data_IF_674280266258
#
_entry.id   IF_674280266258
#
_cell.length_a   1.000
_cell.length_b   1.000
_cell.length_c   1.000
_cell.angle_alpha   90.00
_cell.angle_beta   90.00
_cell.angle_gamma   90.00
#
_symmetry.space_group_name_H-M   'P 1'
#
loop_
_entity.id
_entity.type
_entity.pdbx_description
1 polymer ?
#
# COMPACT_ATOMS: atom_id res chain seq x y z
N UNK A 1 92.07 48.70 44.48
CA UNK A 1 90.88 48.65 44.93
C UNK A 1 90.34 47.32 44.45
N UNK A 2 88.90 46.32 44.44
CA UNK A 2 87.72 45.20 44.32
C UNK A 2 88.30 43.98 43.71
N UNK A 3 87.22 43.58 44.70
CA UNK A 3 86.55 42.13 44.38
C UNK A 3 86.93 41.07 45.25
N UNK A 4 86.30 40.25 45.57
CA UNK A 4 85.49 38.97 44.99
C UNK A 4 84.10 38.94 44.91
N UNK A 5 83.19 38.30 44.16
CA UNK A 5 81.90 37.91 44.19
C UNK A 5 82.04 36.42 43.69
N UNK A 6 81.15 35.61 44.10
CA UNK A 6 80.18 34.69 43.75
C UNK A 6 79.31 34.30 42.93
N UNK A 7 79.10 33.36 42.43
CA UNK A 7 77.88 32.86 41.19
C UNK A 7 78.08 31.55 40.31
N UNK A 8 78.14 30.64 40.82
CA UNK A 8 77.93 29.79 40.02
C UNK A 8 76.29 28.53 40.58
N UNK A 9 74.98 28.80 40.00
CA UNK A 9 74.14 27.90 39.99
C UNK A 9 73.17 28.56 38.53
N UNK A 10 73.06 28.53 37.35
CA UNK A 10 72.40 28.77 36.48
C UNK A 10 72.17 27.73 35.37
N UNK A 11 72.74 26.40 35.09
CA UNK A 11 72.66 25.84 34.05
C UNK A 11 72.33 24.73 34.16
N UNK A 12 72.38 24.19 35.59
CA UNK A 12 71.46 22.81 35.64
C UNK A 12 69.98 22.99 35.64
N UNK A 13 69.90 23.98 36.49
CA UNK A 13 68.28 24.48 36.21
C UNK A 13 67.33 24.29 35.37
N UNK A 14 68.07 25.33 34.28
CA UNK A 14 67.20 24.90 33.20
C UNK A 14 67.42 23.65 32.00
N UNK A 15 68.48 22.93 32.08
CA UNK A 15 67.63 21.60 31.55
C UNK A 15 67.14 20.45 32.31
N UNK A 16 67.10 20.99 33.82
CA UNK A 16 66.09 19.57 34.23
C UNK A 16 64.69 20.61 34.21
N UNK A 17 64.28 22.10 34.62
CA UNK A 17 63.13 22.60 33.67
C UNK A 17 62.57 22.38 32.23
N UNK A 18 63.52 22.54 31.09
CA UNK A 18 63.12 21.73 30.12
C UNK A 18 62.61 20.15 29.54
N UNK A 19 63.43 19.41 30.59
CA UNK A 19 63.39 17.90 30.53
C UNK A 19 61.75 17.98 31.34
N UNK A 20 61.52 18.57 32.16
CA UNK A 20 59.67 18.34 33.25
C UNK A 20 59.23 19.02 32.36
N UNK A 21 59.26 19.93 31.19
CA UNK A 21 58.55 20.78 30.44
C UNK A 21 58.45 19.93 29.35
N UNK A 22 59.38 18.87 28.63
CA UNK A 22 59.33 17.75 27.91
C UNK A 22 58.33 16.29 28.03
N UNK A 23 58.46 16.33 29.42
CA UNK A 23 57.49 15.04 30.33
C UNK A 23 56.77 15.35 30.73
N UNK A 24 56.21 16.62 30.80
CA UNK A 24 55.05 16.99 30.99
C UNK A 24 54.00 17.51 29.67
N UNK A 25 54.48 17.66 28.46
CA UNK A 25 54.27 17.76 27.22
C UNK A 25 53.74 16.31 26.39
N UNK A 26 54.99 15.22 26.54
CA UNK A 26 54.71 13.63 26.77
C UNK A 26 53.34 13.34 27.41
N UNK A 27 53.20 13.66 28.75
CA UNK A 27 52.47 13.43 29.33
C UNK A 27 50.76 13.71 28.53
N UNK A 28 50.58 15.02 28.45
CA UNK A 28 49.52 15.40 27.30
C UNK A 28 49.18 14.85 26.33
N UNK A 29 50.33 14.31 25.30
CA UNK A 29 50.18 13.30 24.50
C UNK A 29 49.35 12.34 24.68
N UNK A 30 50.29 11.69 25.78
CA UNK A 30 49.64 10.17 26.43
C UNK A 30 48.54 10.40 27.05
N UNK A 31 47.92 11.71 27.28
CA UNK A 31 46.83 11.31 27.94
C UNK A 31 45.35 12.04 26.53
N UNK A 32 45.76 12.72 25.33
CA UNK A 32 45.11 12.74 24.28
C UNK A 32 45.31 11.98 23.75
N UNK A 33 45.95 10.86 23.57
CA UNK A 33 46.26 9.57 22.89
C UNK A 33 45.32 8.39 23.73
N UNK A 34 45.44 8.26 24.73
CA UNK A 34 44.71 7.96 25.89
C UNK A 34 42.98 7.94 25.31
N UNK A 35 42.73 9.38 25.59
CA UNK A 35 41.73 10.35 25.26
C UNK A 35 40.84 9.98 23.88
N UNK A 36 41.60 9.96 22.70
CA UNK A 36 41.37 9.53 21.79
C UNK A 36 41.13 8.06 21.15
N UNK A 37 41.85 6.73 22.23
CA UNK A 37 41.79 5.82 22.14
C UNK A 37 40.45 4.99 22.61
N UNK A 38 39.82 6.15 23.81
CA UNK A 38 38.55 6.08 24.42
C UNK A 38 37.62 6.10 23.82
N UNK A 39 37.76 7.68 22.75
CA UNK A 39 36.91 7.76 21.49
C UNK A 39 36.82 7.45 20.94
N UNK A 40 37.46 6.97 19.97
CA UNK A 40 37.78 5.50 19.23
C UNK A 40 37.13 4.10 19.56
N UNK A 41 37.13 3.42 20.79
CA UNK A 41 36.99 2.54 21.45
C UNK A 41 35.76 2.73 21.87
N UNK A 42 34.88 4.05 21.87
CA UNK A 42 33.74 4.07 22.20
C UNK A 42 32.84 4.42 20.80
N UNK A 43 33.41 4.72 19.46
CA UNK A 43 33.04 4.43 18.44
C UNK A 43 32.91 3.32 18.10
N UNK A 44 33.94 2.28 18.02
CA UNK A 44 34.65 0.83 17.67
C UNK A 44 32.80 0.25 18.72
N UNK A 45 32.53 0.60 19.97
CA UNK A 45 31.41 0.15 20.97
C UNK A 45 30.16 0.77 20.77
N UNK A 46 30.07 1.89 20.16
CA UNK A 46 28.83 2.35 19.26
C UNK A 46 28.91 1.33 18.02
N UNK A 47 30.02 1.34 17.01
CA UNK A 47 29.56 0.50 15.84
C UNK A 47 29.86 -1.38 16.13
N UNK A 48 29.94 -1.62 17.45
CA UNK A 48 29.74 -2.49 17.71
C UNK A 48 29.07 -3.40 18.48
N UNK A 49 27.79 -2.04 19.32
CA UNK A 49 26.28 -2.00 19.78
C UNK A 49 25.63 -2.10 18.80
N UNK A 50 25.68 -1.18 17.36
CA UNK A 50 24.93 -1.50 16.46
C UNK A 50 25.67 -2.77 15.21
N UNK A 51 26.33 -3.26 15.22
CA UNK A 51 26.57 -4.64 15.49
C UNK A 51 26.11 -5.66 15.79
N UNK A 52 26.02 -5.68 16.93
CA UNK A 52 25.59 -6.59 17.89
C UNK A 52 23.54 -6.54 18.02
N UNK A 53 23.09 -5.33 17.69
CA UNK A 53 21.51 -5.60 17.77
C UNK A 53 21.78 -5.97 16.14
N UNK A 54 22.52 -6.50 15.14
CA UNK A 54 22.38 -6.78 13.68
C UNK A 54 22.57 -8.49 13.79
N UNK A 55 23.53 -9.44 15.29
CA UNK A 55 23.81 -10.54 15.12
C UNK A 55 23.02 -11.02 16.71
N UNK A 56 21.88 -10.89 17.06
CA UNK A 56 20.67 -12.25 17.37
C UNK A 56 20.01 -12.83 16.57
N UNK A 57 20.86 -14.28 16.26
CA UNK A 57 19.90 -15.06 16.10
C UNK A 57 18.66 -15.37 16.60
N UNK A 58 17.64 -15.53 15.93
CA UNK A 58 16.11 -15.45 15.93
C UNK A 58 15.32 -14.51 16.67
N UNK A 59 15.40 -13.60 15.80
CA UNK A 59 13.95 -12.78 15.74
C UNK A 59 14.08 -11.75 14.31
N UNK A 60 12.92 -11.76 13.37
CA UNK A 60 13.30 -10.34 12.39
C UNK A 60 13.86 -9.49 12.80
N UNK A 61 14.95 -9.34 11.45
CA UNK A 61 15.38 -8.12 11.91
C UNK A 61 14.88 -6.34 12.20
N UNK A 62 12.98 -6.69 12.11
CA UNK A 62 12.67 -5.96 11.74
C UNK A 62 11.92 -5.06 13.08
N UNK A 63 12.01 -5.76 14.02
CA UNK A 63 11.01 -5.73 15.62
C UNK A 63 11.85 -4.51 16.23
N UNK A 64 13.05 -4.81 15.98
CA UNK A 64 14.28 -3.40 16.71
C UNK A 64 14.21 -2.52 16.07
N UNK A 65 14.01 -1.90 14.97
CA UNK A 65 13.46 -0.75 14.03
C UNK A 65 12.09 0.11 15.07
N UNK A 66 11.69 -0.59 14.88
CA UNK A 66 9.61 -0.03 15.39
C UNK A 66 10.06 0.60 16.73
N UNK A 67 10.81 -0.41 17.76
CA UNK A 67 10.74 0.70 19.04
C UNK A 67 11.66 1.69 19.05
N UNK A 68 12.25 2.37 17.80
CA UNK A 68 12.98 3.61 17.47
C UNK A 68 12.31 4.74 17.69
N UNK A 69 11.00 4.47 16.94
CA UNK A 69 9.73 5.46 17.05
C UNK A 69 9.18 5.53 18.73
N UNK A 70 9.42 6.58 19.12
CA UNK A 70 8.61 7.15 20.67
C UNK A 70 7.32 6.80 20.17
N UNK A 71 6.28 7.95 18.82
CA UNK A 71 5.44 7.76 18.90
C UNK A 71 4.89 6.70 18.77
N UNK A 72 3.81 6.24 19.60
CA UNK A 72 3.15 5.20 19.34
C UNK A 72 2.42 4.97 18.09
N UNK A 73 1.40 6.19 17.32
CA UNK A 73 1.05 5.84 16.03
C UNK A 73 1.96 5.40 15.14
N UNK A 74 3.47 5.81 14.92
CA UNK A 74 4.38 5.73 14.27
C UNK A 74 4.26 4.04 14.06
N UNK A 75 4.55 3.25 15.83
CA UNK A 75 4.71 2.06 16.10
C UNK A 75 3.69 0.90 15.56
N UNK A 76 2.29 1.73 15.36
CA UNK A 76 0.86 1.20 15.14
C UNK A 76 1.19 0.85 13.62
N UNK A 77 1.32 2.13 13.31
CA UNK A 77 1.30 2.09 11.77
C UNK A 77 2.80 1.01 10.88
N UNK A 78 3.97 1.25 11.12
CA UNK A 78 4.96 0.34 10.93
C UNK A 78 5.11 -1.16 11.40
N UNK A 79 3.94 -1.77 12.35
CA UNK A 79 4.47 -2.69 12.78
C UNK A 79 3.67 -3.72 11.00
N UNK A 80 3.41 -4.73 10.91
CA UNK A 80 3.68 -5.80 10.27
C UNK A 80 2.10 -6.42 10.45
N UNK A 81 0.56 -5.90 9.92
CA UNK A 81 -1.06 -6.46 10.17
C UNK A 81 -1.10 -7.87 9.90
N UNK A 82 -1.16 -8.87 11.06
CA UNK A 82 -1.41 -10.31 10.27
C UNK A 82 -2.23 -10.50 9.74
N UNK A 83 -2.47 -11.42 8.36
CA UNK A 83 -4.23 -11.50 8.28
C UNK A 83 -4.83 -12.39 9.30
N UNK A 84 -6.59 -11.92 9.09
CA UNK A 84 -7.28 -12.45 10.59
C UNK A 84 -7.15 -13.93 10.34
N UNK A 85 -7.16 -14.46 8.92
CA UNK A 85 -7.08 -16.02 9.23
C UNK A 85 -6.03 -16.78 9.05
N UNK A 86 -5.25 -16.12 9.43
CA UNK A 86 -3.44 -16.79 9.28
C UNK A 86 -2.82 -17.26 8.18
N UNK A 87 -3.78 -16.94 7.47
CA UNK A 87 -3.11 -17.84 5.77
C UNK A 87 -3.08 -16.49 4.72
N UNK A 88 -2.70 -16.94 4.06
CA UNK A 88 -1.72 -15.69 2.61
C UNK A 88 -3.07 -14.95 2.07
N UNK A 89 -2.67 -13.72 1.95
CA UNK A 89 -3.94 -13.03 1.51
C UNK A 89 -3.82 -13.48 0.10
N UNK A 90 -5.11 -12.45 -0.78
CA UNK A 90 -5.38 -12.89 -2.28
C UNK A 90 -3.88 -11.96 -3.11
N UNK A 91 -3.54 -11.52 -2.44
CA UNK A 91 -1.46 -10.89 -3.24
C UNK A 91 -0.73 -11.78 -2.54
N UNK A 92 -1.08 -12.87 -1.99
CA UNK A 92 0.57 -14.14 -1.78
C UNK A 92 0.83 -13.49 -0.67
N UNK A 93 0.58 -12.21 -0.29
CA UNK A 93 1.36 -12.38 1.67
C UNK A 93 0.65 -12.51 2.38
N UNK A 94 1.78 -13.27 3.58
CA UNK A 94 0.80 -13.49 4.95
C UNK A 94 0.86 -12.79 5.93
N UNK A 95 0.92 -11.21 5.60
CA UNK A 95 0.42 -9.81 6.31
C UNK A 95 0.64 -8.88 5.86
N UNK A 96 -0.39 -7.39 5.72
CA UNK A 96 0.10 -6.36 5.16
C UNK A 96 1.59 -5.44 5.77
N UNK A 97 2.33 -5.15 4.90
CA UNK A 97 3.58 -4.31 5.48
C UNK A 97 3.32 -3.26 4.76
N UNK A 98 3.53 -2.09 5.76
CA UNK A 98 3.16 -0.64 5.74
C UNK A 98 4.37 0.47 4.33
N UNK A 99 3.75 0.40 3.84
CA UNK A 99 4.65 1.60 2.24
C UNK A 99 5.91 2.50 3.28
N UNK A 100 6.24 2.15 4.53
CA UNK A 100 7.57 2.98 4.54
C UNK A 100 8.96 2.15 4.55
N UNK A 101 9.91 2.73 3.89
CA UNK A 101 10.86 2.37 2.93
C UNK A 101 12.04 1.08 3.76
N UNK A 102 11.68 1.29 5.02
CA UNK A 102 12.23 0.27 6.29
C UNK A 102 12.15 -1.07 5.52
N UNK A 103 11.34 -1.41 5.28
CA UNK A 103 10.37 -2.90 4.74
C UNK A 103 11.68 -3.33 3.37
N UNK A 104 12.09 -2.35 2.43
CA UNK A 104 13.04 -2.68 1.69
C UNK A 104 14.40 -3.01 2.19
N UNK A 105 14.83 -3.15 3.48
CA UNK A 105 16.32 -3.18 3.90
C UNK A 105 15.79 -5.06 3.89
N UNK A 106 14.40 -5.47 3.95
CA UNK A 106 14.48 -6.57 4.42
C UNK A 106 14.46 -7.28 2.93
N UNK A 107 13.65 -6.47 2.51
CA UNK A 107 14.16 -6.85 0.75
C UNK A 107 14.99 -6.18 -0.13
N UNK A 108 16.30 -6.92 0.30
CA UNK A 108 17.31 -5.91 0.00
C UNK A 108 17.74 -6.58 -1.64
N UNK A 109 18.00 -7.72 -1.58
CA UNK A 109 18.03 -8.49 -3.27
C UNK A 109 17.31 -8.47 -3.95
N UNK A 110 15.69 -8.18 -4.01
CA UNK A 110 14.55 -8.02 -5.03
C UNK A 110 14.45 -6.24 -4.97
N UNK A 111 14.87 -5.82 -4.17
CA UNK A 111 15.36 -4.44 -4.69
C UNK A 111 16.27 -4.05 -5.62
N UNK A 112 17.82 -4.70 -5.26
CA UNK A 112 18.75 -4.78 -5.83
C UNK A 112 18.07 -5.06 -7.14
N UNK A 113 17.81 -6.31 -7.69
CA UNK A 113 17.47 -6.73 -8.74
C UNK A 113 16.61 -6.24 -9.50
N UNK A 114 15.40 -5.46 -8.95
CA UNK A 114 14.87 -4.59 -9.30
C UNK A 114 15.41 -3.23 -9.83
N UNK A 115 16.49 -2.73 -9.15
CA UNK A 115 17.68 -1.23 -9.70
C UNK A 115 17.88 -1.30 -10.51
N UNK A 116 18.50 -2.80 -10.93
CA UNK A 116 19.56 -3.57 -11.61
C UNK A 116 19.22 -2.97 -13.38
N UNK A 117 19.27 -2.03 -13.83
CA UNK A 117 19.42 -1.63 -14.88
C UNK A 117 20.21 -0.58 -15.60
N UNK A 118 20.57 -0.30 -17.13
CA UNK A 118 21.46 1.00 -17.63
C UNK A 118 20.26 2.18 -17.62
N UNK A 119 20.81 3.23 -16.89
CA UNK A 119 20.37 4.53 -17.65
C UNK A 119 20.22 4.57 -19.20
N UNK A 120 18.81 5.02 -19.45
CA UNK A 120 18.47 5.39 -21.20
C UNK A 120 18.25 4.10 -22.03
N UNK A 121 18.50 2.83 -20.87
CA UNK A 121 17.81 1.29 -21.73
C UNK A 121 16.39 0.96 -21.20
N UNK A 122 15.80 -0.10 -21.75
CA UNK A 122 14.85 -0.55 -21.78
C UNK A 122 14.73 -1.11 -20.10
N UNK A 123 13.70 -1.02 -19.50
CA UNK A 123 13.18 -1.52 -18.16
C UNK A 123 13.28 -3.20 -18.48
N UNK A 124 13.82 -4.51 -17.45
CA UNK A 124 13.16 -5.45 -17.44
C UNK A 124 11.74 -5.39 -17.64
N UNK A 125 11.61 -7.23 -18.26
CA UNK A 125 9.86 -7.17 -17.93
C UNK A 125 9.45 -7.84 -16.55
N UNK A 126 9.79 -7.54 -16.01
CA UNK A 126 9.81 -7.86 -13.96
C UNK A 126 8.73 -6.95 -13.08
N UNK A 127 7.40 -6.72 -14.02
CA UNK A 127 6.40 -5.78 -12.63
C UNK A 127 5.94 -6.88 -11.88
N UNK A 128 6.05 -8.41 -11.89
CA UNK A 128 5.88 -9.28 -10.99
C UNK A 128 6.75 -8.76 -9.62
N UNK A 129 8.11 -8.36 -9.64
CA UNK A 129 8.67 -8.39 -9.02
C UNK A 129 8.40 -6.86 -8.30
N UNK A 130 8.05 -5.52 -9.01
CA UNK A 130 7.84 -4.91 -8.75
C UNK A 130 6.82 -4.75 -8.12
N UNK A 131 5.61 -5.50 -7.94
CA UNK A 131 4.23 -5.50 -7.37
C UNK A 131 4.67 -6.40 -6.13
N UNK A 132 5.49 -7.59 -6.25
CA UNK A 132 5.76 -8.05 -4.76
C UNK A 132 6.88 -6.98 -4.14
N UNK A 133 7.49 -6.01 -3.97
CA UNK A 133 7.47 -5.23 -3.71
C UNK A 133 7.06 -4.23 -3.08
N UNK A 134 6.08 -3.74 -3.87
CA UNK A 134 4.88 -2.88 -3.28
C UNK A 134 3.81 -3.32 -2.35
N UNK A 135 3.57 -5.02 -2.18
CA UNK A 135 2.71 -5.79 -1.55
C UNK A 135 3.56 -5.61 -0.40
N UNK A 136 4.83 -6.45 -0.32
CA UNK A 136 5.47 -5.98 1.21
C UNK A 136 6.08 -4.65 1.39
N UNK A 137 5.34 -3.51 1.09
CA UNK A 137 5.93 -2.56 1.94
C UNK A 137 7.32 -1.55 1.30
N UNK A 138 7.84 -2.27 0.35
CA UNK A 138 9.23 -1.77 -0.16
C UNK A 138 8.35 -0.88 -1.31
N UNK A 139 7.61 0.13 -1.10
CA UNK A 139 7.62 1.00 -2.27
C UNK A 139 8.38 1.21 -3.16
N UNK A 140 8.83 0.99 -4.21
CA UNK A 140 9.90 0.22 -5.69
C UNK A 140 10.08 1.75 -6.32
N UNK A 141 11.56 2.41 -5.46
CA UNK A 141 11.84 3.61 -6.07
C UNK A 141 11.61 3.91 -7.76
N UNK A 142 10.71 4.55 -8.24
CA UNK A 142 10.57 4.49 -9.25
C UNK A 142 11.45 4.26 -10.50
N UNK A 143 11.36 3.76 -11.26
CA UNK A 143 12.51 3.58 -12.45
C UNK A 143 12.44 4.46 -13.17
N UNK A 144 13.06 5.72 -13.66
CA UNK A 144 13.03 7.20 -13.57
C UNK A 144 13.90 7.19 -14.86
N UNK A 145 14.81 6.38 -14.89
CA UNK A 145 15.87 6.32 -15.89
C UNK A 145 15.99 5.29 -17.03
N UNK A 146 14.96 4.34 -17.02
CA UNK A 146 14.79 3.36 -18.16
C UNK A 146 13.46 3.73 -18.45
N UNK A 147 13.80 3.20 -19.77
CA UNK A 147 12.31 3.24 -20.53
C UNK A 147 11.35 1.74 -20.33
N UNK A 148 10.03 2.60 -20.08
CA UNK A 148 8.73 0.89 -19.45
C UNK A 148 8.95 -0.06 -20.78
N UNK A 149 8.77 -0.78 -20.99
CA UNK A 149 8.50 -2.14 -21.99
C UNK A 149 7.26 -1.67 -22.48
N UNK A 150 6.90 -1.48 -23.51
CA UNK A 150 6.24 -1.61 -24.72
C UNK A 150 5.12 -3.01 -24.63
N UNK A 151 4.17 -3.05 -25.00
CA UNK A 151 3.71 -4.36 -25.86
C UNK A 151 4.76 -4.69 -27.20
N UNK A 152 4.88 -5.51 -27.76
CA UNK A 152 5.57 -6.17 -29.20
C UNK A 152 4.74 -5.68 -30.33
N UNK A 153 3.14 -6.03 -30.24
CA UNK A 153 2.77 -4.96 -31.04
C UNK A 153 1.47 -4.23 -30.96
N UNK A 154 2.06 -2.55 -31.80
CA UNK A 154 0.54 -1.86 -30.49
C UNK A 154 -0.31 -1.59 -31.62
N UNK A 155 -1.70 -1.59 -31.52
CA UNK A 155 -2.83 -1.16 -31.75
C UNK A 155 -3.67 0.32 -31.44
N UNK A 156 -3.93 1.20 -32.32
CA UNK A 156 -4.75 1.99 -31.52
C UNK A 156 -5.76 1.64 -31.05
N UNK A 157 -6.00 1.55 -29.29
CA UNK A 157 -7.38 1.41 -28.89
C UNK A 157 -8.98 1.65 -29.60
N UNK A 158 -9.68 1.07 -29.18
CA UNK A 158 -11.09 1.35 -29.39
C UNK A 158 -11.49 2.88 -29.02
N UNK A 159 -12.22 3.73 -29.95
CA UNK A 159 -12.50 5.02 -29.38
C UNK A 159 -13.24 4.34 -27.79
N UNK A 160 -13.92 6.25 -27.35
CA UNK A 160 -14.50 5.51 -25.82
C UNK A 160 -15.76 5.13 -26.16
N UNK A 161 -16.58 5.74 -27.02
CA UNK A 161 -17.78 5.03 -27.13
C UNK A 161 -17.76 3.68 -26.99
N UNK A 162 -17.04 2.41 -28.07
CA UNK A 162 -16.80 1.41 -28.04
C UNK A 162 -16.08 0.35 -27.26
N UNK A 163 -15.09 1.25 -26.52
CA UNK A 163 -14.05 0.22 -25.32
C UNK A 163 -14.52 0.19 -24.35
N UNK A 164 -15.86 0.84 -24.00
CA UNK A 164 -15.97 0.59 -22.55
C UNK A 164 -16.69 -1.38 -22.34
N UNK A 165 -17.44 -1.80 -22.93
CA UNK A 165 -18.32 -2.97 -23.23
C UNK A 165 -17.38 -3.71 -23.92
N UNK A 166 -16.30 -3.78 -24.84
CA UNK A 166 -16.09 -4.50 -25.38
C UNK A 166 -14.74 -4.45 -25.06
N UNK A 167 -14.30 -6.21 -25.27
CA UNK A 167 -12.93 -6.51 -24.60
C UNK A 167 -12.00 -5.61 -25.67
N UNK A 168 -10.99 -5.50 -25.15
CA UNK A 168 -10.12 -5.00 -26.17
C UNK A 168 -9.15 -5.66 -26.38
N UNK A 169 -8.65 -5.04 -27.70
CA UNK A 169 -7.30 -5.77 -28.47
C UNK A 169 -6.34 -6.58 -27.67
N UNK A 170 -5.87 -7.95 -27.92
CA UNK A 170 -4.49 -8.79 -26.59
C UNK A 170 -3.29 -7.90 -27.12
N UNK A 171 -3.06 -7.44 -28.64
CA UNK A 171 -2.03 -7.05 -28.65
C UNK A 171 -1.60 -5.89 -27.99
N UNK A 172 -2.10 -5.22 -27.35
CA UNK A 172 -1.86 -3.93 -26.16
C UNK A 172 -1.54 -4.67 -25.21
N UNK A 173 -1.05 -5.93 -24.55
CA UNK A 173 -0.73 -6.15 -23.81
C UNK A 173 0.26 -6.91 -23.73
N UNK A 174 1.34 -6.95 -22.44
CA UNK A 174 2.47 -7.99 -21.95
C UNK A 174 1.79 -8.95 -21.52
N UNK A 175 1.51 -9.92 -22.11
CA UNK A 175 1.10 -11.28 -21.82
C UNK A 175 2.12 -12.55 -21.40
N UNK A 176 3.05 -12.00 -21.30
CA UNK A 176 4.55 -13.22 -21.14
C UNK A 176 4.43 -13.47 -19.61
N UNK A 177 3.98 -13.06 -18.63
CA UNK A 177 4.16 -13.27 -17.19
C UNK A 177 2.41 -13.53 -16.32
N UNK A 178 1.90 -13.82 -17.41
CA UNK A 178 0.36 -13.73 -17.42
C UNK A 178 0.26 -15.94 -18.05
N UNK A 179 -0.89 -16.15 -17.26
CA UNK A 179 -1.03 -18.04 -17.29
C UNK A 179 -2.39 -18.03 -18.54
N UNK A 180 -3.43 -17.10 -19.17
CA UNK A 180 -3.67 -16.19 -19.89
C UNK A 180 -2.70 -15.84 -21.12
N UNK A 181 -2.96 -16.06 -22.44
CA UNK A 181 -2.62 -15.07 -23.19
C UNK A 181 -3.15 -13.88 -24.26
N UNK A 182 -4.44 -14.28 -23.76
CA UNK A 182 -5.57 -13.17 -24.13
C UNK A 182 -6.68 -12.92 -23.12
N UNK A 183 -7.46 -11.73 -23.78
CA UNK A 183 -8.59 -11.51 -22.63
C UNK A 183 -9.98 -12.34 -22.99
N UNK A 184 -9.95 -13.12 -24.53
CA UNK A 184 -10.78 -14.49 -24.32
C UNK A 184 -10.80 -15.75 -23.48
N UNK A 185 -9.30 -16.02 -23.05
CA UNK A 185 -8.87 -16.98 -21.94
C UNK A 185 -8.87 -16.64 -20.87
N UNK A 186 -9.47 -15.67 -20.73
CA UNK A 186 -9.79 -14.85 -19.26
C UNK A 186 -11.58 -14.91 -18.99
N UNK A 187 -11.88 -14.86 -20.04
CA UNK A 187 -13.51 -14.25 -19.99
C UNK A 187 -14.12 -16.17 -20.06
N UNK A 188 -13.59 -16.75 -20.58
CA UNK A 188 -14.00 -18.24 -20.12
C UNK A 188 -14.12 -18.50 -19.09
N UNK A 189 -15.34 -19.05 -18.39
CA UNK A 189 -15.58 -19.27 -17.07
C UNK A 189 -14.77 -20.80 -16.88
N UNK A 190 -14.18 -21.46 -17.68
CA UNK A 190 -13.81 -23.18 -17.52
C UNK A 190 -12.44 -23.35 -17.04
N UNK A 191 -11.71 -22.15 -17.13
CA UNK A 191 -10.09 -21.94 -16.47
C UNK A 191 -9.82 -22.08 -15.35
N UNK A 192 -10.40 -21.35 -14.60
CA UNK A 192 -9.85 -21.30 -13.54
C UNK A 192 -8.81 -20.45 -13.52
N UNK A 193 -8.28 -19.83 -14.57
CA UNK A 193 -7.41 -18.71 -14.65
C UNK A 193 -7.76 -17.25 -14.77
N UNK A 194 -7.00 -16.64 -13.68
CA UNK A 194 -6.67 -15.43 -13.12
C UNK A 194 -6.78 -15.04 -12.13
N UNK A 195 -7.60 -13.73 -11.30
CA UNK A 195 -7.94 -13.38 -10.43
C UNK A 195 -9.43 -14.71 -9.28
N UNK A 196 -9.29 -15.07 -8.59
CA UNK A 196 -10.49 -16.19 -7.89
C UNK A 196 -11.62 -15.49 -7.89
N UNK A 197 -11.41 -13.86 -7.00
CA UNK A 197 -12.38 -13.00 -6.98
C UNK A 197 -12.94 -11.77 -7.74
N UNK A 198 -12.72 -12.24 -9.23
CA UNK A 198 -13.00 -11.55 -10.54
C UNK A 198 -12.64 -13.11 -11.28
N UNK A 199 -13.05 -13.90 -10.94
CA UNK A 199 -13.75 -15.10 -11.98
C UNK A 199 -14.07 -14.44 -13.65
N UNK A 200 -15.38 -13.77 -13.29
CA UNK A 200 -16.35 -13.52 -14.19
C UNK A 200 -16.13 -12.15 -14.89
N UNK A 201 -15.46 -11.42 -14.36
CA UNK A 201 -15.06 -10.05 -14.14
C UNK A 201 -14.47 -9.58 -16.10
N UNK A 202 -13.94 -10.59 -16.88
CA UNK A 202 -13.84 -10.75 -17.66
C UNK A 202 -15.01 -10.44 -19.06
N UNK A 203 -16.38 -11.36 -18.68
CA UNK A 203 -17.55 -10.92 -19.26
C UNK A 203 -17.99 -9.81 -19.01
N UNK A 204 -17.68 -9.11 -19.90
CA UNK A 204 -18.33 -7.24 -19.65
C UNK A 204 -19.94 -7.42 -20.02
N UNK A 205 -20.30 -8.45 -20.91
CA UNK A 205 -21.82 -8.08 -21.58
C UNK A 205 -22.65 -8.90 -20.48
N UNK A 206 -22.20 -10.00 -20.06
CA UNK A 206 -23.37 -10.68 -19.54
C UNK A 206 -23.20 -10.80 -17.70
N UNK A 207 -22.10 -10.75 -17.43
CA UNK A 207 -21.44 -10.25 -15.70
C UNK A 207 -21.46 -8.78 -15.45
N UNK A 208 -20.68 -8.41 -16.07
CA UNK A 208 -20.39 -7.16 -15.84
C UNK A 208 -21.00 -5.82 -16.35
N UNK A 209 -22.10 -5.56 -17.49
CA UNK A 209 -22.83 -4.75 -17.69
C UNK A 209 -24.14 -4.66 -16.94
N UNK A 210 -24.90 -5.67 -16.44
CA UNK A 210 -25.55 -5.26 -15.51
C UNK A 210 -25.26 -4.79 -13.92
N UNK A 211 -23.91 -5.28 -14.03
CA UNK A 211 -24.15 -4.81 -11.92
C UNK A 211 -24.61 -3.45 -12.00
N UNK A 212 -24.84 -2.70 -10.96
CA UNK A 212 -25.38 -1.97 -10.15
C UNK A 212 -26.46 -0.87 -10.65
N UNK A 213 -26.98 -1.41 -11.90
CA UNK A 213 -28.18 -1.30 -12.70
C UNK A 213 -29.35 -2.02 -12.64
N UNK A 214 -29.03 -2.67 -11.93
CA UNK A 214 -30.34 -4.21 -11.80
C UNK A 214 -29.81 -4.86 -10.69
N UNK A 215 -30.69 -5.44 -9.96
CA UNK A 215 -30.48 -5.97 -8.78
C UNK A 215 -30.41 -7.55 -9.01
N UNK A 216 -29.06 -8.02 -8.80
CA UNK A 216 -28.82 -9.16 -9.93
C UNK A 216 -28.93 -10.25 -8.38
N UNK A 217 -28.34 -9.89 -7.61
CA UNK A 217 -28.37 -10.95 -6.46
C UNK A 217 -29.51 -10.63 -5.45
N UNK A 218 -31.03 -10.89 -5.71
CA UNK A 218 -32.11 -10.98 -5.01
C UNK A 218 -32.22 -12.13 -4.30
N UNK A 219 -32.23 -12.12 -3.31
CA UNK A 219 -33.00 -13.44 -2.14
C UNK A 219 -34.04 -14.07 -2.11
N UNK A 220 -34.32 -15.30 -2.37
CA UNK A 220 -35.82 -15.55 -3.03
C UNK A 220 -36.88 -15.76 -2.39
N UNK A 221 -36.50 -15.61 -0.37
CA UNK A 221 -37.17 -15.69 0.11
C UNK A 221 -37.75 -14.31 1.10
N UNK A 222 -36.73 -13.22 0.93
CA UNK A 222 -36.93 -11.97 1.46
C UNK A 222 -37.09 -10.54 0.94
N UNK A 223 -36.73 -10.78 -0.36
CA UNK A 223 -36.76 -9.72 -1.44
C UNK A 223 -35.31 -8.52 -0.96
N UNK A 224 -34.34 -8.91 -0.12
CA UNK A 224 -33.44 -8.43 0.46
C UNK A 224 -32.09 -8.48 -0.62
N UNK A 225 -30.93 -7.64 -0.84
CA UNK A 225 -30.15 -7.90 -1.45
C UNK A 225 -28.94 -6.72 -0.75
N UNK A 226 -27.80 -7.45 -1.01
CA UNK A 226 -26.80 -6.81 -0.78
C UNK A 226 -26.49 -5.25 -1.97
N UNK A 227 -27.10 -5.55 -2.75
CA UNK A 227 -27.08 -4.90 -4.02
C UNK A 227 -27.81 -3.37 -3.73
N UNK A 228 -26.66 -2.13 -3.66
CA UNK A 228 -27.25 -0.63 -4.36
C UNK A 228 -27.32 -0.65 -5.55
N UNK A 229 -28.23 0.33 -5.92
CA UNK A 229 -28.20 0.79 -7.73
C UNK A 229 -27.45 1.95 -7.61
N UNK A 230 -27.48 2.23 -8.81
CA UNK A 230 -26.15 3.61 -8.81
C UNK A 230 -27.58 4.99 -8.65
N UNK A 231 -28.52 5.02 -9.46
CA UNK A 231 -30.17 5.73 -9.31
C UNK A 231 -30.01 6.01 -7.92
N UNK A 232 -30.33 4.80 -7.35
CA UNK A 232 -30.62 4.97 -5.77
C UNK A 232 -29.55 5.93 -5.11
N UNK A 233 -28.23 5.60 -4.91
CA UNK A 233 -27.08 6.61 -4.72
C UNK A 233 -26.88 7.85 -5.39
N UNK A 234 -27.19 7.97 -6.08
CA UNK A 234 -26.84 9.19 -6.71
C UNK A 234 -28.04 9.98 -6.27
N UNK A 235 -29.36 9.45 -6.49
CA UNK A 235 -30.67 10.46 -6.03
C UNK A 235 -30.31 10.48 -4.18
N UNK A 236 -29.66 10.10 -3.70
CA UNK A 236 -29.69 10.83 -2.23
C UNK A 236 -28.51 12.04 -2.36
N UNK A 237 -28.01 12.41 -3.40
CA UNK A 237 -27.26 13.68 -3.15
C UNK A 237 -27.28 14.27 -5.03
N UNK A 238 -28.42 14.56 -5.57
CA UNK A 238 -28.27 14.87 -6.62
C UNK A 238 -27.73 16.34 -7.09
N UNK A 239 -26.84 15.55 -8.33
CA UNK A 239 -25.34 16.82 -8.61
C UNK A 239 -24.32 16.92 -7.82
N UNK A 240 -24.22 16.42 -6.83
CA UNK A 240 -23.12 16.44 -5.92
C UNK A 240 -21.97 15.42 -5.94
N UNK A 241 -21.85 14.41 -6.95
CA UNK A 241 -21.49 13.68 -7.06
C UNK A 241 -20.97 13.60 -8.29
N UNK A 242 -19.28 13.30 -8.29
CA UNK A 242 -19.39 14.41 -9.63
C UNK A 242 -17.33 13.65 -9.74
N UNK A 243 -16.91 12.91 -8.60
CA UNK A 243 -15.42 12.31 -8.56
C UNK A 243 -15.73 11.38 -7.45
N UNK A 244 -14.85 10.48 -7.78
CA UNK A 244 -14.67 9.50 -6.84
C UNK A 244 -13.20 8.46 -7.08
N UNK A 245 -13.46 7.42 -6.05
CA UNK A 245 -12.57 6.49 -5.93
C UNK A 245 -13.04 5.16 -5.97
N UNK A 246 -13.03 4.28 -6.89
CA UNK A 246 -13.34 2.90 -6.41
C UNK A 246 -11.98 2.14 -5.88
N UNK A 247 -11.95 1.73 -4.36
CA UNK A 247 -10.48 0.79 -4.24
C UNK A 247 -11.30 -0.55 -4.14
N UNK A 248 -11.14 -1.20 -5.53
CA UNK A 248 -11.94 -2.45 -5.61
C UNK A 248 -10.92 -3.13 -6.63
N UNK A 249 -10.25 -4.36 -6.33
CA UNK A 249 -9.94 -4.92 -7.55
C UNK A 249 -10.80 -5.55 -8.97
N UNK A 250 -10.85 -5.23 -9.74
CA UNK A 250 -11.71 -5.41 -11.32
C UNK A 250 -11.08 -5.05 -12.68
N UNK A 251 -12.12 -5.38 -13.48
CA UNK A 251 -12.15 -4.27 -14.78
C UNK A 251 -12.47 -3.21 -15.02
N UNK A 252 -12.60 -2.33 -14.06
CA UNK A 252 -13.26 -0.93 -13.91
C UNK A 252 -14.88 -0.73 -14.36
N UNK A 253 -15.25 -1.61 -13.64
CA UNK A 253 -16.88 -1.84 -14.37
C UNK A 253 -17.54 -0.79 -13.50
N UNK A 254 -17.33 -0.42 -11.78
CA UNK A 254 -18.14 0.73 -11.09
C UNK A 254 -17.95 1.98 -11.85
N UNK A 255 -16.51 2.74 -12.65
CA UNK A 255 -16.03 3.31 -13.16
C UNK A 255 -16.50 3.40 -14.41
N UNK A 256 -16.67 2.67 -15.72
CA UNK A 256 -17.59 2.37 -16.28
C UNK A 256 -18.59 2.74 -16.25
N UNK A 257 -19.93 2.22 -15.18
CA UNK A 257 -20.77 2.55 -15.02
C UNK A 257 -21.19 4.32 -14.40
N UNK A 258 -20.54 4.19 -13.30
CA UNK A 258 -20.46 5.64 -13.57
C UNK A 258 -20.12 6.89 -13.89
N UNK A 259 -19.74 6.59 -14.95
CA UNK A 259 -19.42 7.36 -16.91
C UNK A 259 -20.41 7.69 -16.83
N UNK A 260 -21.69 6.73 -17.31
CA UNK A 260 -22.99 6.89 -17.93
C UNK A 260 -23.67 8.06 -17.18
N UNK A 261 -23.55 8.30 -15.87
CA UNK A 261 -24.10 9.35 -15.16
C UNK A 261 -23.03 10.52 -14.85
N UNK A 262 -22.01 10.73 -16.31
CA UNK A 262 -21.24 11.59 -16.13
C UNK A 262 -19.87 12.32 -14.33
N UNK A 263 -19.95 10.46 -13.85
CA UNK A 263 -19.32 10.47 -12.75
C UNK A 263 -17.43 9.89 -12.83
N UNK A 264 -17.09 10.94 -12.56
CA UNK A 264 -15.63 10.56 -13.19
C UNK A 264 -14.99 9.56 -12.10
N UNK A 265 -14.63 8.64 -11.48
CA UNK A 265 -14.32 7.29 -11.40
C UNK A 265 -12.75 6.92 -11.64
N UNK A 266 -11.81 7.16 -10.52
CA UNK A 266 -10.19 6.52 -10.67
C UNK A 266 -10.31 4.52 -9.99
N UNK A 267 -9.83 3.77 -10.55
CA UNK A 267 -10.13 2.66 -10.03
C UNK A 267 -8.79 2.46 -9.53
N UNK A 268 -8.94 2.43 -8.11
CA UNK A 268 -7.43 1.60 -7.30
C UNK A 268 -7.31 -0.01 -8.03
N UNK A 269 -5.56 -0.53 -8.10
CA UNK A 269 -5.59 -1.54 -8.96
C UNK A 269 -4.15 -2.44 -8.89
N UNK A 270 -4.17 -3.33 -9.05
CA UNK A 270 -2.93 -4.06 -9.15
C UNK A 270 -3.32 -5.29 -9.96
N UNK A 271 -2.17 -5.65 -10.88
CA UNK A 271 -2.12 -6.91 -11.80
C UNK A 271 -2.43 -8.19 -10.86
N UNK A 272 -3.43 -9.23 -10.64
CA UNK A 272 -3.58 -10.32 -9.75
C UNK A 272 -3.69 -11.70 -10.95
N UNK A 273 -2.52 -12.10 -11.54
CA UNK A 273 -3.30 -13.40 -12.34
C UNK A 273 -3.63 -12.73 -13.46
N UNK A 274 -4.01 -11.64 -13.78
CA UNK A 274 -4.61 -11.12 -15.12
C UNK A 274 -4.36 -9.40 -15.08
N UNK A 275 -4.20 -9.09 -16.21
CA UNK A 275 -3.71 -7.71 -16.07
C UNK A 275 -4.93 -6.59 -16.49
N UNK A 276 -5.28 -6.17 -15.21
CA UNK A 276 -6.08 -5.10 -14.65
C UNK A 276 -5.97 -3.55 -15.03
N UNK A 277 -4.94 -3.58 -15.24
CA UNK A 277 -3.97 -2.13 -15.18
C UNK A 277 -4.70 -1.47 -16.55
N UNK A 278 -4.03 -2.31 -17.27
CA UNK A 278 -3.90 -2.34 -18.67
C UNK A 278 -5.57 -2.57 -19.13
N UNK A 279 -6.05 -3.63 -18.50
CA UNK A 279 -7.86 -3.75 -18.83
C UNK A 279 -8.58 -2.29 -18.72
N UNK A 280 -8.29 -1.49 -18.06
CA UNK A 280 -9.11 -0.30 -17.37
C UNK A 280 -8.47 0.56 -18.26
N UNK A 281 -7.36 0.74 -18.58
CA UNK A 281 -6.66 1.98 -19.41
C UNK A 281 -7.28 1.54 -20.94
N UNK A 282 -7.51 0.44 -21.51
CA UNK A 282 -7.71 -0.05 -22.77
C UNK A 282 -9.64 0.19 -22.92
N UNK A 283 -10.02 -0.16 -21.78
CA UNK A 283 -11.29 0.65 -21.62
C UNK A 283 -11.72 2.00 -21.90
N UNK A 284 -10.42 2.65 -21.29
CA UNK A 284 -10.50 4.20 -21.49
C UNK A 284 -10.79 4.95 -20.17
N UNK A 285 -10.59 4.30 -19.16
CA UNK A 285 -10.97 4.50 -17.41
C UNK A 285 -9.13 4.96 -16.73
N UNK A 286 -9.92 5.31 -15.35
CA UNK A 286 -8.18 5.74 -14.94
C UNK A 286 -7.70 4.42 -13.99
N UNK A 287 -6.51 3.49 -14.19
CA UNK A 287 -5.89 2.70 -13.01
C UNK A 287 -5.16 3.70 -12.11
N UNK A 288 -5.32 3.50 -11.22
CA UNK A 288 -4.74 3.74 -10.05
C UNK A 288 -3.65 2.71 -9.63
N UNK A 289 -2.26 2.07 -9.86
CA UNK A 289 -1.58 1.45 -9.58
C UNK A 289 -1.13 1.34 -8.03
N UNK A 290 -1.95 0.82 -7.24
CA UNK A 290 -2.10 0.78 -5.75
C UNK A 290 -2.32 -0.37 -4.94
N UNK A 291 -1.47 -0.51 -3.86
CA UNK A 291 -2.18 -1.66 -2.77
C UNK A 291 -2.84 -1.53 -1.56
N UNK A 292 -3.28 -2.15 -0.50
CA UNK A 292 -3.55 -1.59 0.26
C UNK A 292 -3.06 -1.39 1.65
N UNK A 293 -1.83 -0.86 1.48
CA UNK A 293 -0.57 -0.71 2.49
C UNK A 293 -0.21 0.67 2.61
N UNK A 294 -0.56 1.44 0.95
CA UNK A 294 -0.52 2.89 0.83
C UNK A 294 -1.61 3.79 0.94
N UNK A 295 -0.97 4.64 1.39
CA UNK A 295 -1.93 5.75 1.23
C UNK A 295 -2.30 6.44 0.20
N UNK A 296 -3.52 7.07 0.04
CA UNK A 296 -4.47 6.86 -0.86
C UNK A 296 -3.65 8.56 -1.71
N UNK A 297 -3.27 8.40 -2.60
CA UNK A 297 -2.43 9.86 -3.60
C UNK A 297 -3.27 10.94 -4.09
N UNK A 298 -4.72 11.40 -3.24
CA UNK A 298 -5.31 12.35 -2.86
C UNK A 298 -5.31 13.37 -2.24
N UNK A 299 -5.83 14.61 -2.81
CA UNK A 299 -5.39 15.81 -1.44
C UNK A 299 -6.77 15.38 -0.19
N UNK A 300 -6.45 16.07 0.19
CA UNK A 300 -7.81 15.87 1.36
C UNK A 300 -9.01 16.41 1.47
N UNK A 301 -10.03 16.14 1.76
CA UNK A 301 -11.49 16.37 1.30
C UNK A 301 -11.85 16.96 -0.56
N UNK A 302 -11.24 16.12 -0.89
CA UNK A 302 -11.16 16.66 -2.58
C UNK A 302 -12.54 15.32 -3.34
N UNK A 303 -12.64 13.93 -3.05
CA UNK A 303 -13.73 13.16 -3.31
C UNK A 303 -15.19 13.55 -2.90
N UNK A 304 -15.57 13.05 -3.68
CA UNK A 304 -17.07 13.07 -3.43
C UNK A 304 -17.86 11.66 -2.90
N UNK A 305 -16.94 10.71 -3.58
CA UNK A 305 -17.96 8.94 -3.05
C UNK A 305 -16.60 8.84 -3.13
N UNK A 306 -16.58 7.45 -2.22
CA UNK A 306 -15.56 6.30 -2.14
C UNK A 306 -16.24 5.05 -2.28
N UNK A 307 -15.75 4.26 -3.37
CA UNK A 307 -16.67 2.88 -3.35
C UNK A 307 -15.61 1.96 -3.14
N UNK A 308 -15.85 0.90 -2.80
CA UNK A 308 -15.12 -0.87 -2.27
C UNK A 308 -16.08 -1.62 -2.95
N UNK A 309 -16.05 -3.17 -3.44
CA UNK A 309 -17.13 -4.10 -3.46
C UNK A 309 -15.63 -5.21 -3.36
N UNK A 310 -16.22 -6.26 -2.67
CA UNK A 310 -15.59 -7.80 -2.57
C UNK A 310 -14.10 -7.38 -2.15
N UNK A 311 -13.22 -6.52 -2.30
CA UNK A 311 -12.11 -6.57 -2.41
C UNK A 311 -11.42 -6.49 -0.96
N UNK A 312 -11.79 -5.76 0.06
CA UNK A 312 -12.02 -5.59 1.99
C UNK A 312 -12.98 -6.14 2.37
N UNK A 313 -12.30 -7.57 2.72
CA UNK A 313 -13.45 -8.73 3.23
C UNK A 313 -12.88 -9.14 4.45
N UNK A 314 -13.07 -10.44 4.65
CA UNK A 314 -12.91 -10.87 6.01
C UNK A 314 -11.17 -11.50 6.09
N UNK A 315 -10.60 -11.37 5.47
CA UNK A 315 -8.84 -11.66 5.81
C UNK A 315 -8.44 -10.48 6.11
N UNK A 316 -8.99 -9.37 6.07
CA UNK A 316 -8.22 -7.56 6.38
C UNK A 316 -8.35 -7.81 7.75
N UNK A 317 -7.44 -7.29 8.47
CA UNK A 317 -6.45 -6.89 10.00
C UNK A 317 -7.59 -5.84 10.03
N UNK A 318 -8.27 -6.00 11.41
CA UNK A 318 -9.17 -4.34 12.29
C UNK A 318 -8.02 -2.92 12.21
N UNK A 319 -6.99 -3.71 12.28
CA UNK A 319 -6.23 -2.17 12.76
C UNK A 319 -5.72 -1.77 11.37
N UNK A 320 -5.46 -2.14 10.59
CA UNK A 320 -5.32 -2.31 8.90
C UNK A 320 -6.65 -1.43 7.96
N UNK A 321 -7.80 -2.11 8.58
CA UNK A 321 -9.22 -1.44 7.97
C UNK A 321 -9.45 0.00 9.03
N UNK A 322 -8.71 -0.33 9.78
CA UNK A 322 -9.26 1.11 10.70
C UNK A 322 -8.09 2.05 10.12
N UNK A 323 -6.91 2.18 9.55
CA UNK A 323 -6.23 3.17 9.08
C UNK A 323 -6.58 3.57 7.63
N UNK A 324 -7.06 2.51 6.98
CA UNK A 324 -7.82 2.73 5.34
C UNK A 324 -8.60 3.21 5.75
N UNK A 325 -9.33 3.06 6.03
CA UNK A 325 -10.75 4.11 6.84
C UNK A 325 -10.32 5.41 7.38
N UNK A 326 -9.39 6.02 7.94
CA UNK A 326 -8.91 6.92 8.27
C UNK A 326 -8.64 7.46 7.08
N UNK A 327 -7.77 7.26 6.06
CA UNK A 327 -7.33 7.30 5.01
C UNK A 327 -8.55 7.75 4.10
N UNK A 328 -9.42 7.29 3.68
CA UNK A 328 -10.88 7.09 2.87
C UNK A 328 -11.46 8.46 3.86
N UNK A 329 -11.89 8.63 5.08
CA UNK A 329 -12.27 9.75 5.47
C UNK A 329 -11.52 10.81 5.39
N UNK A 330 -9.95 10.78 5.22
CA UNK A 330 -9.02 12.11 4.98
C UNK A 330 -9.32 12.50 3.61
N UNK A 331 -9.58 11.65 2.51
CA UNK A 331 -9.77 12.38 0.87
C UNK A 331 -11.28 12.62 0.64
N UNK A 332 -12.20 12.22 1.23
CA UNK A 332 -13.49 12.13 1.28
C UNK A 332 -14.01 13.53 1.93
N UNK A 333 -14.85 14.01 1.05
CA UNK A 333 -14.92 15.88 1.70
C UNK A 333 -16.12 15.89 2.53
N UNK A 334 -16.67 16.50 3.31
CA UNK A 334 -17.70 16.78 4.19
C UNK A 334 -19.30 16.54 3.25
N UNK A 335 -19.93 15.79 3.50
CA UNK A 335 -21.34 15.08 2.86
C UNK A 335 -20.64 14.33 1.91
N UNK A 336 -19.81 13.84 1.58
CA UNK A 336 -19.02 13.01 0.24
C UNK A 336 -19.84 11.97 0.82
N UNK A 337 -19.72 10.23 0.12
CA UNK A 337 -20.35 9.14 0.42
C UNK A 337 -19.09 8.29 0.56
N UNK A 338 -19.11 7.06 1.37
CA UNK A 338 -18.84 5.94 1.63
C UNK A 338 -19.46 5.36 1.11
N UNK A 339 -19.60 4.45 -0.02
CA UNK A 339 -20.23 3.09 -0.52
C UNK A 339 -19.95 2.25 -0.12
N UNK A 340 -20.14 1.04 1.00
CA UNK A 340 -19.40 -0.33 1.07
C UNK A 340 -20.53 -1.37 0.40
N UNK A 341 -20.19 -2.25 -0.91
CA UNK A 341 -20.80 -3.19 -1.54
C UNK A 341 -20.59 -4.28 -1.19
N UNK A 342 -21.25 -5.07 -0.44
CA UNK A 342 -21.05 -6.94 -0.57
C UNK A 342 -19.37 -7.06 0.20
N UNK A 343 -19.59 -6.27 1.26
CA UNK A 343 -17.89 -6.75 2.41
C UNK A 343 -18.59 -8.23 2.97
N UNK A 344 -17.45 -9.04 2.31
CA UNK A 344 -17.94 -10.47 3.28
C UNK A 344 -17.19 -10.51 4.36
N UNK A 345 -17.87 -11.31 5.56
CA UNK A 345 -17.02 -11.92 6.75
C UNK A 345 -17.49 -13.02 7.09
N UNK A 346 -17.18 -13.60 8.14
CA UNK A 346 -17.41 -14.84 8.83
C UNK A 346 -18.47 -13.92 10.18
N UNK A 347 -19.65 -14.78 10.18
CA UNK A 347 -20.98 -14.18 10.74
C UNK A 347 -20.55 -14.00 12.34
N UNK A 348 -19.71 -14.75 13.01
CA UNK A 348 -18.96 -14.25 14.07
C UNK A 348 -17.93 -13.13 14.14
N UNK A 349 -17.42 -12.50 13.00
CA UNK A 349 -16.77 -11.44 13.19
C UNK A 349 -17.43 -10.41 12.41
N UNK A 350 -18.68 -10.20 12.59
CA UNK A 350 -19.25 -8.93 11.76
C UNK A 350 -19.40 -8.02 12.82
N UNK A 351 -19.61 -8.44 13.95
CA UNK A 351 -19.79 -7.15 14.87
C UNK A 351 -18.41 -6.47 15.25
N UNK A 352 -17.75 -7.12 15.21
CA UNK A 352 -16.29 -6.07 15.04
C UNK A 352 -15.73 -5.37 14.16
N UNK A 353 -16.25 -5.61 12.62
CA UNK A 353 -15.95 -4.87 11.17
C UNK A 353 -16.85 -3.80 11.61
N UNK A 354 -18.44 -4.18 12.15
CA UNK A 354 -19.43 -3.08 12.13
C UNK A 354 -18.89 -1.96 12.92
N UNK A 355 -18.31 -2.33 13.96
CA UNK A 355 -17.80 -1.88 14.97
C UNK A 355 -16.96 -0.55 14.38
N UNK A 356 -15.59 -1.07 13.85
CA UNK A 356 -14.72 -0.57 13.08
C UNK A 356 -15.25 0.65 11.99
N UNK A 357 -16.44 0.85 10.87
CA UNK A 357 -17.12 1.44 10.35
C UNK A 357 -17.81 2.29 11.31
N UNK A 358 -18.33 2.46 12.22
CA UNK A 358 -19.54 2.91 12.91
C UNK A 358 -18.37 3.88 13.84
N UNK A 359 -17.12 3.61 13.86
CA UNK A 359 -16.24 4.53 14.48
C UNK A 359 -16.26 6.04 14.17
N UNK A 360 -16.11 6.02 12.51
CA UNK A 360 -15.93 7.27 11.92
C UNK A 360 -17.18 8.48 12.23
N UNK A 361 -18.55 7.74 13.02
CA UNK A 361 -19.33 8.61 13.38
C UNK A 361 -20.26 9.17 11.97
N UNK A 362 -20.47 8.37 11.01
CA UNK A 362 -20.89 8.45 9.87
C UNK A 362 -22.59 8.44 9.82
N UNK A 363 -23.05 9.53 8.70
CA UNK A 363 -24.41 9.43 8.80
C UNK A 363 -24.68 8.11 7.73
N UNK A 364 -25.46 7.29 8.78
CA UNK A 364 -26.29 6.03 7.73
C UNK A 364 -27.47 6.37 6.63
N UNK A 365 -27.29 6.09 5.51
CA UNK A 365 -28.56 6.12 4.32
C UNK A 365 -29.01 5.01 3.79
N UNK A 366 -27.87 4.19 3.67
CA UNK A 366 -28.41 2.55 3.80
C UNK A 366 -27.52 1.80 4.34
N UNK A 367 -27.92 0.34 5.05
CA UNK A 367 -27.09 -0.06 5.95
C UNK A 367 -27.79 -1.80 5.81
N UNK A 368 -27.45 -2.84 5.20
CA UNK A 368 -27.83 -3.90 5.13
C UNK A 368 -26.63 -5.28 5.57
N UNK A 369 -27.22 -6.31 6.44
CA UNK A 369 -26.71 -7.23 6.31
C UNK A 369 -27.50 -8.25 6.08
N UNK A 370 -26.98 -9.59 5.14
CA UNK A 370 -27.79 -10.40 4.76
C UNK A 370 -26.61 -11.22 4.54
N UNK A 371 -27.36 -12.86 4.66
CA UNK A 371 -27.02 -13.89 5.16
C UNK A 371 -26.04 -14.42 3.45
N UNK A 372 -24.99 -15.06 3.32
CA UNK A 372 -24.37 -15.35 1.93
C UNK A 372 -25.02 -17.17 1.86
N UNK A 373 -25.43 -17.18 0.41
CA UNK A 373 -26.33 -18.84 0.36
C UNK A 373 -25.22 -19.60 -0.17
N UNK A 374 -23.71 -19.50 -0.25
CA UNK A 374 -22.88 -20.64 -0.60
C UNK A 374 -22.03 -21.29 0.28
N UNK A 375 -21.68 -22.34 0.15
CA UNK A 375 -21.70 -23.41 1.27
C UNK A 375 -21.24 -22.98 2.33
N UNK A 376 -22.08 -23.84 3.54
CA UNK A 376 -21.69 -23.31 4.88
C UNK A 376 -22.71 -22.45 5.84
N UNK A 377 -22.92 -21.59 5.46
CA UNK A 377 -24.08 -20.68 5.76
C UNK A 377 -23.50 -20.10 6.98
N UNK A 378 -22.33 -19.70 7.31
CA UNK A 378 -21.87 -18.59 7.97
C UNK A 378 -20.75 -17.35 7.89
N UNK A 379 -21.45 -17.45 6.47
CA UNK A 379 -20.50 -16.23 5.71
C UNK A 379 -21.92 -15.05 5.55
N UNK A 380 -21.13 -13.94 5.86
CA UNK A 380 -22.67 -12.79 5.63
C UNK A 380 -21.89 -11.69 4.44
N UNK A 381 -22.98 -10.76 3.91
CA UNK A 381 -22.83 -9.70 3.29
C UNK A 381 -23.09 -8.78 4.19
N UNK A 382 -21.98 -7.99 3.99
CA UNK A 382 -22.04 -6.44 4.56
C UNK A 382 -22.29 -5.27 3.85
N UNK A 383 -23.66 -4.14 3.37
CA UNK A 383 -23.52 -3.43 2.32
C UNK A 383 -23.77 -1.88 3.11
N UNK A 384 -23.27 -0.88 3.00
CA UNK A 384 -23.45 0.14 3.18
C UNK A 384 -23.54 2.04 2.68
N UNK A 385 -24.13 2.66 2.37
CA UNK A 385 -24.09 3.97 2.15
C UNK A 385 -24.26 4.83 3.38
N UNK A 386 -22.22 5.57 3.52
CA UNK A 386 -22.62 6.26 4.98
C UNK A 386 -21.92 7.66 3.93
N UNK A 387 -22.79 8.73 4.70
CA UNK A 387 -22.21 10.37 4.55
C UNK A 387 -21.06 10.71 5.91
N UNK A 388 -20.63 11.55 5.17
CA UNK A 388 -19.64 11.84 6.05
C UNK A 388 -19.84 12.87 6.45
N UNK A 389 -20.10 13.68 8.08
CA UNK A 389 -21.11 14.69 8.57
C UNK A 389 -19.72 15.77 8.56
N UNK A 390 -20.11 17.25 8.87
CA UNK A 390 -19.09 18.22 8.98
C UNK A 390 -19.04 17.77 10.36
N UNK A 391 -17.47 18.83 10.35
CA UNK A 391 -16.84 18.38 11.53
C UNK A 391 -16.55 19.78 12.15
N UNK A 392 -16.97 20.32 12.89
CA UNK A 392 -17.12 21.84 13.40
C UNK A 392 -15.66 21.95 14.10
N UNK A 393 -14.43 22.79 13.71
CA UNK A 393 -13.64 23.00 14.08
C UNK A 393 -13.38 23.85 15.01
#
# INVERSE_FOLDING_TARGET
MRQPNSCHCSSQSQLENERLKQASFLTEILSLTSSLKDHLSALFEKDNVSRNYLLSKNNQPYEGIIDYFRIEEIRKYVRVKPNRLGKQNFMGANGTFTSIGHACFSMKEELEEYMNYDVGDICKDDWKLAQKLMVHGCDPLPRRRCFSVAPKLYTRPYPINESIWKLPDDRNVRWSQYKCKNFTCLARNSTGKGFFKCSDCFNLTHHELPRWIESIYVYPNSNLTSDFLIQDILGLKPGEIRIGLDFSVGTGTFAARMRDFNVSIISATINLGAPFSEMIALRGLVPLYLTVNQRVPFFDNTLDIIHTTRFLDGWIDIVLLDFILYDWDRVLRPGGLLWIDSFFCMKEDIDDYLEVFNMLRYKKHKWVVVPKIDKDGNEVFFSAVLEKPPRPF
#
